data_IF_350242288173
#
_entry.id   IF_350242288173
#
_cell.length_a   1.000
_cell.length_b   1.000
_cell.length_c   1.000
_cell.angle_alpha   90.00
_cell.angle_beta   90.00
_cell.angle_gamma   90.00
#
_symmetry.space_group_name_H-M   'P 1'
#
loop_
_entity.id
_entity.type
_entity.pdbx_description
1 polymer ?
#
# COMPACT_ATOMS: atom_id res chain seq x y z
N UNK A 1 10.81 -13.04 -28.18
CA UNK A 1 11.56 -13.92 -27.33
C UNK A 1 12.13 -12.96 -26.31
N UNK A 2 13.34 -11.76 -26.66
CA UNK A 2 13.80 -11.03 -25.84
C UNK A 2 12.43 -9.66 -25.18
N UNK A 3 10.96 -9.94 -25.98
CA UNK A 3 9.78 -8.97 -25.03
C UNK A 3 9.94 -10.14 -23.94
N UNK A 4 9.49 -11.37 -24.27
CA UNK A 4 8.89 -11.74 -23.05
C UNK A 4 10.08 -12.05 -22.18
N UNK A 5 11.65 -11.97 -21.93
CA UNK A 5 12.22 -12.21 -21.43
C UNK A 5 12.03 -10.30 -20.07
N UNK A 6 12.04 -9.15 -21.36
CA UNK A 6 11.89 -8.02 -20.64
C UNK A 6 10.55 -8.08 -20.40
N UNK A 7 9.44 -8.59 -20.55
CA UNK A 7 8.10 -8.86 -19.75
C UNK A 7 8.20 -9.21 -18.37
N UNK A 8 9.12 -10.48 -18.27
CA UNK A 8 8.84 -11.13 -17.02
C UNK A 8 10.55 -10.78 -16.14
N UNK A 9 11.48 -9.90 -16.72
CA UNK A 9 12.03 -9.30 -15.72
C UNK A 9 11.07 -7.37 -15.42
N UNK A 10 10.47 -7.62 -16.02
CA UNK A 10 9.38 -6.35 -15.98
C UNK A 10 8.77 -6.78 -14.71
N UNK A 11 8.38 -7.74 -15.17
CA UNK A 11 7.22 -8.63 -13.76
C UNK A 11 7.70 -8.79 -12.47
N UNK A 12 9.38 -9.23 -12.43
CA UNK A 12 9.94 -9.22 -11.21
C UNK A 12 10.25 -8.25 -10.51
N UNK A 13 10.85 -6.83 -11.35
CA UNK A 13 11.02 -6.18 -11.08
C UNK A 13 9.76 -5.10 -9.99
N UNK A 14 8.79 -5.01 -10.83
CA UNK A 14 7.22 -4.68 -10.53
C UNK A 14 6.61 -5.38 -10.10
N UNK A 15 6.71 -6.50 -9.02
CA UNK A 15 6.57 -6.87 -7.73
C UNK A 15 6.99 -5.81 -6.92
N UNK A 16 6.14 -4.86 -5.92
CA UNK A 16 6.45 -4.09 -5.50
C UNK A 16 7.08 -4.97 -4.12
N UNK A 17 8.79 -4.89 -4.44
CA UNK A 17 9.56 -5.06 -2.97
C UNK A 17 9.51 -4.35 -2.18
N UNK A 18 8.22 -4.53 -0.98
CA UNK A 18 8.49 -3.42 0.04
C UNK A 18 9.68 -4.23 0.91
N UNK A 19 10.31 -5.35 0.63
CA UNK A 19 11.58 -5.68 1.47
C UNK A 19 11.99 -4.40 2.06
N UNK A 20 11.50 -3.59 3.15
CA UNK A 20 11.59 -2.61 4.83
C UNK A 20 13.10 -3.90 4.87
N UNK A 21 14.46 -3.75 4.31
CA UNK A 21 15.33 -3.97 4.57
C UNK A 21 15.75 -4.31 6.23
N UNK A 22 15.84 -5.37 6.79
CA UNK A 22 15.98 -5.51 8.36
C UNK A 22 17.05 -6.12 7.40
N UNK A 23 18.47 -5.25 8.09
CA UNK A 23 19.87 -5.29 8.28
C UNK A 23 20.00 -5.58 9.39
N UNK A 24 20.04 -6.83 9.71
CA UNK A 24 20.74 -7.30 11.20
C UNK A 24 22.52 -7.67 10.71
N UNK A 25 22.94 -5.81 10.65
CA UNK A 25 23.82 -6.02 11.05
C UNK A 25 24.13 -5.36 12.79
N UNK A 26 24.44 -6.48 13.45
CA UNK A 26 25.27 -6.17 14.89
C UNK A 26 26.14 -5.24 14.96
N UNK A 27 26.06 -4.12 15.59
CA UNK A 27 27.26 -3.16 15.85
C UNK A 27 26.03 -1.87 16.88
N UNK A 28 26.53 -1.86 17.95
CA UNK A 28 25.75 -1.28 19.48
C UNK A 28 26.11 0.06 18.49
N UNK A 29 24.94 0.41 18.16
CA UNK A 29 24.93 2.04 18.16
C UNK A 29 24.48 2.54 18.65
N UNK A 30 24.67 4.19 18.75
CA UNK A 30 24.54 4.86 19.83
C UNK A 30 23.22 5.43 19.71
N UNK A 31 22.70 5.07 20.78
CA UNK A 31 20.64 5.26 20.73
C UNK A 31 20.67 6.82 20.23
N UNK A 32 20.15 7.06 18.81
CA UNK A 32 19.92 7.87 17.69
C UNK A 32 18.60 8.13 18.29
N UNK A 33 18.46 9.76 18.46
CA UNK A 33 17.03 10.25 18.91
C UNK A 33 16.45 9.86 17.80
N UNK A 34 15.32 10.17 18.25
CA UNK A 34 14.41 9.90 17.22
C UNK A 34 14.40 10.66 16.11
N UNK A 35 14.54 10.30 14.90
CA UNK A 35 14.13 11.48 14.16
C UNK A 35 12.77 11.49 14.20
N UNK A 36 12.55 13.31 13.65
CA UNK A 36 11.03 13.35 14.33
C UNK A 36 10.11 12.93 13.33
N UNK A 37 9.35 11.86 13.78
CA UNK A 37 8.07 11.59 13.07
C UNK A 37 7.62 12.06 11.91
N UNK A 38 8.08 12.08 10.72
CA UNK A 38 7.67 12.63 9.47
C UNK A 38 5.89 12.30 9.12
N UNK A 39 5.04 13.28 9.45
CA UNK A 39 3.52 12.65 9.91
C UNK A 39 3.21 12.36 8.56
N UNK A 40 2.61 11.10 8.00
CA UNK A 40 2.20 10.94 6.82
C UNK A 40 0.67 11.28 7.02
N UNK A 41 0.03 11.69 6.49
CA UNK A 41 -1.49 12.15 6.14
C UNK A 41 -2.26 10.82 6.46
N UNK A 42 -3.08 10.81 7.54
CA UNK A 42 -3.87 9.85 8.01
C UNK A 42 -5.03 10.64 8.16
N UNK A 43 -6.09 9.70 7.29
CA UNK A 43 -7.71 10.34 6.76
C UNK A 43 -8.05 9.84 8.18
N UNK A 44 -7.95 8.46 8.56
CA UNK A 44 -8.95 8.47 10.41
C UNK A 44 -8.33 9.68 11.60
N UNK A 45 -6.98 9.79 11.45
CA UNK A 45 -6.72 10.52 12.56
C UNK A 45 -7.31 11.82 12.10
N UNK A 46 -7.35 12.35 10.93
CA UNK A 46 -8.27 13.97 10.44
C UNK A 46 -9.52 13.51 10.81
N UNK A 47 -10.25 12.03 10.36
CA UNK A 47 -11.71 12.24 10.88
C UNK A 47 -12.05 12.57 12.16
N UNK A 48 -11.18 12.15 12.97
CA UNK A 48 -11.15 11.95 14.48
C UNK A 48 -10.95 13.00 15.00
N UNK A 49 -9.57 13.91 14.72
CA UNK A 49 -9.76 15.50 15.12
C UNK A 49 -10.49 16.61 14.58
N UNK A 50 -11.40 16.21 13.40
CA UNK A 50 -12.53 17.09 13.07
C UNK A 50 -13.94 16.61 14.27
N UNK A 51 -14.21 14.99 14.36
CA UNK A 51 -15.15 14.51 15.44
C UNK A 51 -14.79 15.48 16.91
N UNK A 52 -14.03 15.30 17.52
CA UNK A 52 -13.07 16.03 18.43
C UNK A 52 -13.40 17.56 18.66
N UNK A 53 -13.43 18.33 17.28
CA UNK A 53 -13.87 19.57 17.74
C UNK A 53 -14.36 19.89 17.28
N UNK A 54 -15.57 19.13 16.66
CA UNK A 54 -17.07 19.08 16.71
C UNK A 54 -17.83 19.05 17.79
N UNK A 55 -17.22 17.90 18.69
CA UNK A 55 -17.86 17.84 20.28
C UNK A 55 -17.33 19.00 21.26
N UNK A 56 -16.24 19.27 20.71
CA UNK A 56 -15.68 20.87 21.47
C UNK A 56 -16.60 21.83 21.23
N UNK A 57 -17.77 22.16 20.54
CA UNK A 57 -18.56 22.56 19.90
C UNK A 57 -17.94 23.88 18.83
N UNK A 58 -16.97 23.34 18.06
CA UNK A 58 -16.72 24.13 16.66
C UNK A 58 -17.99 23.98 15.51
N UNK A 59 -17.78 24.81 15.11
CA UNK A 59 -18.70 24.32 13.34
C UNK A 59 -17.88 23.62 12.95
N UNK A 60 -18.64 23.20 11.70
CA UNK A 60 -18.26 22.19 10.66
C UNK A 60 -17.18 22.62 10.28
N UNK A 61 -17.11 23.95 9.36
CA UNK A 61 -16.39 24.42 8.81
C UNK A 61 -14.83 25.21 9.61
N UNK A 62 -15.20 25.61 10.36
CA UNK A 62 -14.24 25.88 11.59
C UNK A 62 -13.46 24.08 11.71
N UNK A 63 -13.82 23.55 12.18
CA UNK A 63 -13.29 21.82 12.61
C UNK A 63 -12.45 21.37 11.21
N UNK A 64 -13.12 21.60 10.20
CA UNK A 64 -12.31 21.27 8.76
C UNK A 64 -11.78 22.16 8.71
N UNK A 65 -11.35 23.58 8.69
CA UNK A 65 -10.48 24.52 8.13
C UNK A 65 -9.19 24.49 8.91
N UNK A 66 -9.48 24.22 10.42
CA UNK A 66 -8.44 23.92 11.45
C UNK A 66 -7.87 22.56 10.97
N UNK A 67 -8.25 21.58 10.83
CA UNK A 67 -7.58 20.21 11.14
C UNK A 67 -6.80 19.98 9.90
N UNK A 68 -7.20 20.59 8.58
CA UNK A 68 -6.54 20.70 7.31
C UNK A 68 -5.53 21.69 7.17
N UNK A 69 -5.43 22.76 8.25
CA UNK A 69 -4.49 24.08 8.17
C UNK A 69 -2.68 23.27 7.79
N UNK A 70 -2.84 22.09 8.52
CA UNK A 70 -1.52 21.71 8.88
C UNK A 70 -0.47 21.31 7.02
N UNK A 71 -2.20 21.21 6.29
CA UNK A 71 -1.61 20.32 4.90
C UNK A 71 -1.48 21.37 3.87
N UNK A 72 -1.38 22.88 3.97
CA UNK A 72 -0.53 23.68 3.15
C UNK A 72 -2.26 24.24 2.50
N UNK A 73 -2.61 25.13 3.20
CA UNK A 73 -2.68 26.26 2.12
C UNK A 73 -4.09 26.25 1.39
N UNK A 74 -4.75 25.09 1.15
CA UNK A 74 -6.08 24.93 0.52
C UNK A 74 -7.51 24.95 1.44
N UNK A 75 -7.57 26.45 1.33
CA UNK A 75 -8.52 26.72 2.45
C UNK A 75 -9.99 25.82 2.31
N UNK A 76 -10.36 25.33 3.73
CA UNK A 76 -11.26 24.75 4.13
C UNK A 76 -12.59 25.03 3.42
N UNK A 77 -12.80 25.31 2.55
CA UNK A 77 -13.89 25.67 1.77
C UNK A 77 -15.00 24.36 1.84
N UNK A 78 -15.97 24.41 2.39
CA UNK A 78 -16.68 23.36 2.41
C UNK A 78 -18.53 23.33 1.11
N UNK A 79 -17.67 22.51 -0.04
CA UNK A 79 -18.52 22.84 -0.79
C UNK A 79 -20.45 22.87 -0.11
N UNK A 80 -21.32 22.93 -1.08
CA UNK A 80 -23.02 22.60 -1.38
C UNK A 80 -23.11 21.62 -0.30
N UNK A 81 -22.24 20.48 -1.12
CA UNK A 81 -22.58 19.32 -0.53
C UNK A 81 -21.98 18.70 0.91
N UNK A 82 -21.65 19.72 1.55
CA UNK A 82 -20.60 19.21 2.59
C UNK A 82 -19.51 18.63 2.89
N UNK A 83 -19.11 18.65 1.79
CA UNK A 83 -17.62 17.65 1.19
C UNK A 83 -16.78 18.98 1.60
N UNK A 84 -15.38 18.88 2.35
CA UNK A 84 -14.40 19.82 1.88
C UNK A 84 -13.31 19.62 0.80
N UNK A 85 -13.43 20.91 -0.21
CA UNK A 85 -12.76 20.98 -1.28
C UNK A 85 -11.04 19.87 -1.36
N UNK A 86 -10.56 19.99 -0.55
CA UNK A 86 -9.38 19.81 0.30
C UNK A 86 -8.57 18.33 -0.23
N UNK A 87 -10.07 17.12 0.30
CA UNK A 87 -10.48 16.09 0.34
C UNK A 87 -10.22 15.78 -1.40
N UNK A 88 -11.38 16.39 -1.63
CA UNK A 88 -11.82 16.23 -3.41
C UNK A 88 -10.46 16.72 -3.99
N UNK A 89 -9.49 17.39 -4.07
CA UNK A 89 -8.57 18.16 -4.72
C UNK A 89 -7.60 16.23 -3.89
N UNK A 90 -7.35 16.17 -3.46
CA UNK A 90 -6.73 14.76 -2.65
C UNK A 90 -7.10 13.72 -3.31
N UNK A 91 -8.23 13.48 -3.85
CA UNK A 91 -9.12 12.24 -4.25
C UNK A 91 -8.52 12.12 -5.71
N UNK A 92 -8.01 13.48 -6.55
CA UNK A 92 -8.13 13.82 -7.90
C UNK A 92 -6.86 13.63 -8.28
N UNK A 93 -5.59 13.60 -7.06
CA UNK A 93 -3.94 13.77 -7.01
C UNK A 93 -3.97 12.31 -8.15
N UNK A 94 -2.90 12.78 -8.62
CA UNK A 94 -2.41 11.82 -9.71
C UNK A 94 -1.29 10.84 -8.54
N UNK A 95 -0.88 9.55 -9.38
CA UNK A 95 -0.24 8.70 -7.96
C UNK A 95 1.04 9.44 -7.25
N UNK A 96 2.10 9.97 -8.83
CA UNK A 96 2.75 10.87 -8.30
C UNK A 96 3.26 12.15 -7.33
N UNK A 97 1.75 12.51 -7.46
CA UNK A 97 1.52 13.15 -5.99
C UNK A 97 1.06 12.58 -4.99
N UNK A 98 0.29 12.01 -4.75
CA UNK A 98 0.26 11.18 -3.71
C UNK A 98 1.09 10.15 -3.34
N UNK A 99 2.20 10.31 -3.85
CA UNK A 99 3.70 9.71 -3.10
C UNK A 99 4.22 11.01 -2.44
N UNK A 100 4.57 11.87 -3.19
CA UNK A 100 4.98 13.13 -3.27
C UNK A 100 4.76 13.98 -1.65
N UNK A 101 3.38 14.09 -1.53
CA UNK A 101 2.12 14.22 -0.14
C UNK A 101 2.50 13.01 0.83
N UNK A 102 2.98 12.10 0.46
CA UNK A 102 2.94 10.94 1.29
C UNK A 102 1.38 10.78 2.07
N UNK A 103 0.67 11.01 1.04
CA UNK A 103 -0.70 10.19 1.51
C UNK A 103 -0.29 8.43 1.34
N UNK A 104 -0.68 7.92 2.62
CA UNK A 104 -0.87 6.21 2.70
C UNK A 104 -1.90 5.77 1.72
N UNK A 105 -1.99 4.55 1.11
CA UNK A 105 -2.81 4.11 0.55
C UNK A 105 -4.16 3.66 1.23
N UNK A 106 -3.93 3.69 2.30
CA UNK A 106 -5.23 3.25 3.16
C UNK A 106 -5.99 5.17 3.58
N UNK A 107 -5.56 5.87 3.67
CA UNK A 107 -5.54 7.32 3.84
C UNK A 107 -6.54 7.58 2.52
N UNK A 108 -5.95 7.26 1.48
CA UNK A 108 -6.51 7.81 0.31
C UNK A 108 -8.04 6.51 -0.18
N UNK A 109 -7.82 5.75 0.03
CA UNK A 109 -9.27 4.68 0.61
C UNK A 109 -9.98 4.76 0.91
N UNK A 110 -9.76 5.41 2.23
CA UNK A 110 -10.98 6.55 3.31
C UNK A 110 -11.48 7.39 2.69
N UNK A 111 -11.18 7.92 1.92
CA UNK A 111 -11.72 9.45 1.39
C UNK A 111 -13.12 9.26 0.78
N UNK A 112 -13.76 8.14 0.26
CA UNK A 112 -15.20 8.00 -0.06
C UNK A 112 -15.64 7.86 1.01
N UNK A 113 -15.58 7.28 1.87
CA UNK A 113 -16.24 6.91 3.68
C UNK A 113 -16.46 8.56 3.81
N UNK A 114 -15.43 9.28 3.86
CA UNK A 114 -15.37 10.82 4.31
C UNK A 114 -16.74 11.61 3.60
N UNK A 115 -16.45 10.90 2.48
CA UNK A 115 -17.44 11.89 1.10
C UNK A 115 -19.09 11.63 2.08
N UNK A 116 -19.58 10.39 1.84
CA UNK A 116 -20.87 9.85 2.35
C UNK A 116 -20.98 10.05 3.50
N UNK A 117 -20.23 10.44 4.47
CA UNK A 117 -20.43 11.17 5.79
C UNK A 117 -20.96 12.73 5.90
N UNK A 118 -19.90 12.88 5.29
CA UNK A 118 -20.10 14.32 4.79
C UNK A 118 -21.32 14.51 4.00
N UNK A 119 -21.37 13.92 3.26
CA UNK A 119 -23.27 14.64 2.38
C UNK A 119 -24.05 14.22 3.16
N UNK A 120 -23.89 12.80 4.31
CA UNK A 120 -25.36 12.47 5.16
C UNK A 120 -25.25 13.32 6.20
N UNK A 121 -24.12 13.84 6.32
CA UNK A 121 -24.63 15.01 7.59
C UNK A 121 -24.90 16.51 7.23
N UNK A 122 -24.49 16.87 6.12
CA UNK A 122 -25.27 18.12 5.39
C UNK A 122 -26.86 17.88 5.08
N UNK A 123 -27.41 16.24 4.80
CA UNK A 123 -28.67 16.25 4.74
C UNK A 123 -29.41 16.28 5.96
N UNK A 124 -29.08 15.59 6.93
CA UNK A 124 -29.68 15.25 8.03
C UNK A 124 -29.27 16.18 9.46
N UNK A 125 -28.77 16.38 9.82
CA UNK A 125 -28.13 17.51 10.43
C UNK A 125 -28.37 16.82 12.46
N UNK A 126 -28.14 15.37 12.06
CA UNK A 126 -27.62 14.39 13.33
C UNK A 126 -26.50 14.58 13.70
N UNK A 127 -25.43 13.51 14.81
CA UNK A 127 -24.84 14.14 15.30
C UNK A 127 -23.41 13.48 15.26
N UNK A 128 -22.91 14.39 13.42
CA UNK A 128 -22.11 14.56 12.91
C UNK A 128 -20.58 13.61 13.68
N UNK A 129 -20.49 14.39 14.69
CA UNK A 129 -19.16 13.55 15.60
C UNK A 129 -19.21 12.12 15.88
N UNK A 130 -20.55 11.49 16.02
CA UNK A 130 -20.52 10.10 16.28
C UNK A 130 -20.07 9.15 15.08
N UNK A 131 -20.76 9.94 13.97
CA UNK A 131 -20.83 9.44 12.34
C UNK A 131 -19.01 9.30 12.15
N UNK A 132 -18.90 9.99 12.52
CA UNK A 132 -17.16 10.42 12.06
C UNK A 132 -16.30 9.86 12.90
N UNK A 133 -16.80 10.05 14.17
CA UNK A 133 -16.07 9.23 15.21
C UNK A 133 -15.71 7.71 14.93
N UNK A 134 -17.12 7.06 14.60
CA UNK A 134 -17.11 5.73 14.32
C UNK A 134 -16.44 5.52 12.49
N UNK A 135 -16.99 6.22 11.95
CA UNK A 135 -15.71 5.93 10.81
C UNK A 135 -14.18 6.39 11.26
N UNK A 136 -13.90 6.79 11.64
CA UNK A 136 -12.20 7.19 12.49
C UNK A 136 -11.49 5.68 13.05
N UNK A 137 -12.99 5.45 13.97
CA UNK A 137 -12.42 3.92 14.26
C UNK A 137 -12.67 2.99 13.69
N UNK A 138 -13.55 2.82 12.65
CA UNK A 138 -13.29 2.06 11.12
C UNK A 138 -12.19 1.68 10.31
N UNK A 139 -11.03 3.34 10.35
CA UNK A 139 -10.27 3.08 9.57
C UNK A 139 -8.92 3.20 10.29
N UNK A 140 -8.83 3.12 11.44
CA UNK A 140 -7.95 2.54 12.37
C UNK A 140 -8.01 1.44 12.15
N UNK A 141 -9.05 0.74 12.79
CA UNK A 141 -9.26 -0.89 12.62
C UNK A 141 -8.85 -1.40 11.39
N UNK A 142 -9.01 -1.24 10.44
CA UNK A 142 -8.54 -1.70 8.87
C UNK A 142 -7.24 -0.86 8.62
N UNK A 143 -6.81 -0.53 9.55
CA UNK A 143 -5.47 0.26 9.04
C UNK A 143 -4.33 -0.97 9.63
N UNK A 144 -4.91 -1.71 10.91
CA UNK A 144 -4.24 -1.76 12.15
C UNK A 144 -4.64 -3.57 11.86
N UNK A 145 -5.52 -4.19 11.30
CA UNK A 145 -6.01 -5.22 10.04
C UNK A 145 -4.98 -5.60 9.04
N UNK A 146 -5.03 -4.59 8.41
CA UNK A 146 -4.02 -4.70 7.15
C UNK A 146 -2.44 -4.76 7.72
N UNK A 147 -2.05 -4.05 8.45
CA UNK A 147 -0.43 -4.21 8.93
C UNK A 147 -0.04 -5.63 9.94
N UNK A 148 -1.15 -6.31 10.72
CA UNK A 148 -1.41 -6.71 10.80
C UNK A 148 -0.80 -8.27 10.79
N UNK A 149 -1.66 -8.83 8.84
CA UNK A 149 -1.16 -9.05 8.29
C UNK A 149 -0.33 -9.36 7.04
N UNK A 150 -0.02 -7.85 6.90
CA UNK A 150 1.66 -7.81 5.98
C UNK A 150 2.57 -8.21 7.33
N UNK A 151 2.86 -8.28 8.77
CA UNK A 151 3.03 -8.64 9.59
C UNK A 151 3.26 -10.38 9.71
N UNK A 152 2.26 -10.92 9.55
CA UNK A 152 1.67 -12.30 9.44
C UNK A 152 2.04 -13.62 8.30
N UNK A 153 2.27 -12.45 7.14
CA UNK A 153 2.43 -13.00 5.59
C UNK A 153 4.24 -12.59 5.40
N UNK A 154 4.52 -11.92 6.31
CA UNK A 154 6.16 -11.68 6.08
C UNK A 154 7.29 -13.08 6.53
N UNK A 155 6.38 -13.93 7.18
CA UNK A 155 6.99 -15.26 6.95
C UNK A 155 7.18 -15.96 5.60
N UNK A 156 5.77 -16.66 5.44
CA UNK A 156 5.30 -16.97 4.11
C UNK A 156 6.01 -16.34 2.85
N UNK A 157 6.07 -14.99 2.72
CA UNK A 157 6.62 -13.98 1.52
C UNK A 157 7.81 -14.33 1.62
N UNK A 158 8.89 -14.20 2.61
CA UNK A 158 10.40 -14.31 2.69
C UNK A 158 10.67 -16.05 1.81
N UNK A 159 10.05 -16.70 2.69
CA UNK A 159 10.53 -17.93 2.12
C UNK A 159 10.11 -18.20 0.83
N UNK A 160 8.92 -17.80 0.34
CA UNK A 160 8.31 -17.94 -1.36
C UNK A 160 9.51 -17.40 -2.07
N UNK A 161 9.77 -16.50 -1.47
CA UNK A 161 11.12 -15.14 -2.08
C UNK A 161 12.79 -16.26 -2.65
N UNK A 162 12.75 -17.11 -1.43
CA UNK A 162 14.09 -17.51 -1.41
C UNK A 162 13.78 -18.28 -2.69
N UNK A 163 12.87 -19.39 -2.69
CA UNK A 163 12.75 -20.48 -3.37
C UNK A 163 13.04 -19.52 -4.67
N UNK A 164 12.04 -18.65 -5.05
CA UNK A 164 11.82 -17.92 -6.54
C UNK A 164 13.17 -17.70 -7.05
N UNK A 165 14.37 -17.47 -6.20
CA UNK A 165 15.36 -16.67 -6.40
C UNK A 165 16.19 -17.77 -7.22
N UNK A 166 16.03 -19.03 -6.33
CA UNK A 166 16.94 -20.34 -6.71
C UNK A 166 16.97 -20.71 -7.93
N UNK A 167 15.91 -20.89 -9.50
CA UNK A 167 16.75 -20.51 -10.45
C UNK A 167 17.61 -19.57 -11.42
N UNK A 168 17.78 -18.46 -10.53
CA UNK A 168 18.63 -17.60 -11.01
C UNK A 168 20.21 -18.13 -10.33
N UNK A 169 20.12 -18.60 -8.82
CA UNK A 169 21.58 -18.61 -8.38
C UNK A 169 21.83 -19.63 -9.48
N UNK A 170 20.74 -21.00 -9.64
CA UNK A 170 21.07 -22.09 -10.62
C UNK A 170 22.21 -21.73 -11.95
N UNK A 171 21.37 -20.92 -12.47
CA UNK A 171 21.97 -20.63 -13.75
C UNK A 171 22.98 -19.35 -13.72
N UNK A 172 23.45 -19.24 -12.60
CA UNK A 172 24.57 -18.36 -12.40
C UNK A 172 25.70 -19.28 -11.78
N UNK A 173 25.41 -19.92 -11.08
CA UNK A 173 26.29 -21.18 -10.52
C UNK A 173 27.05 -21.80 -12.07
N UNK A 174 25.83 -22.77 -12.42
CA UNK A 174 26.18 -23.36 -14.01
C UNK A 174 27.00 -22.53 -15.08
N UNK A 175 26.84 -21.04 -14.84
CA UNK A 175 28.12 -20.28 -15.81
C UNK A 175 29.21 -20.09 -15.16
N UNK A 176 29.56 -20.19 -13.68
CA UNK A 176 30.71 -20.28 -13.04
C UNK A 176 31.20 -21.45 -13.12
N UNK A 177 30.66 -22.48 -13.48
CA UNK A 177 31.14 -23.83 -13.80
C UNK A 177 31.54 -24.13 -15.27
N UNK A 178 31.55 -22.96 -16.23
CA UNK A 178 31.57 -23.08 -17.72
C UNK A 178 30.46 -23.95 -18.19
N UNK A 179 30.02 -23.62 -18.00
CA UNK A 179 28.53 -24.03 -18.54
C UNK A 179 28.09 -22.83 -19.20
N UNK A 180 27.50 -23.26 -20.66
CA UNK A 180 26.68 -21.97 -21.27
C UNK A 180 25.41 -22.17 -21.33
N UNK A 181 24.47 -22.13 -20.73
CA UNK A 181 23.27 -22.28 -19.75
C UNK A 181 22.44 -21.46 -20.75
N UNK A 182 22.64 -20.08 -20.93
CA UNK A 182 22.05 -18.93 -22.29
C UNK A 182 22.25 -19.58 -23.41
N UNK A 183 23.28 -20.22 -24.31
CA UNK A 183 23.60 -20.55 -25.62
C UNK A 183 22.42 -21.87 -25.90
N UNK A 184 22.52 -22.55 -24.60
CA UNK A 184 21.65 -23.72 -24.34
C UNK A 184 20.13 -23.63 -24.72
N UNK A 185 19.78 -22.55 -24.00
CA UNK A 185 18.48 -22.24 -23.82
C UNK A 185 17.70 -21.31 -25.24
N UNK A 186 18.62 -20.52 -26.03
CA UNK A 186 18.84 -19.88 -27.05
C UNK A 186 18.78 -20.64 -28.50
N UNK A 187 19.26 -21.96 -28.39
CA UNK A 187 20.25 -22.54 -29.36
C UNK A 187 19.53 -23.73 -30.00
N UNK A 188 19.11 -24.47 -29.13
CA UNK A 188 18.11 -25.78 -29.05
C UNK A 188 16.83 -25.73 -28.45
N UNK A 189 15.72 -26.59 -29.04
CA UNK A 189 14.55 -26.63 -29.55
C UNK A 189 14.48 -27.21 -27.97
N UNK A 190 15.14 -27.82 -27.69
CA UNK A 190 15.24 -28.48 -26.32
C UNK A 190 15.15 -27.65 -25.24
N UNK A 191 16.33 -26.48 -25.47
CA UNK A 191 16.64 -25.19 -24.38
C UNK A 191 15.57 -24.71 -24.17
N UNK A 192 14.63 -24.46 -25.79
CA UNK A 192 13.83 -23.31 -25.45
C UNK A 192 12.16 -23.72 -24.66
N UNK A 193 11.91 -25.44 -24.92
CA UNK A 193 11.01 -26.04 -24.36
C UNK A 193 11.28 -25.94 -23.11
N UNK A 194 12.27 -26.66 -22.34
CA UNK A 194 12.88 -26.13 -20.62
C UNK A 194 12.44 -24.96 -20.15
N UNK A 195 13.13 -23.91 -20.67
CA UNK A 195 12.49 -22.36 -20.68
C UNK A 195 11.20 -22.28 -20.31
N UNK A 196 10.39 -22.55 -21.24
CA UNK A 196 9.43 -22.46 -21.24
C UNK A 196 8.35 -22.96 -20.24
N UNK A 197 9.04 -23.98 -20.13
CA UNK A 197 8.26 -24.97 -18.68
C UNK A 197 8.39 -24.50 -17.47
N UNK A 198 10.10 -24.08 -17.23
CA UNK A 198 10.20 -23.38 -16.05
C UNK A 198 9.58 -22.16 -15.82
N UNK A 199 9.85 -21.40 -16.94
CA UNK A 199 8.62 -19.39 -16.93
C UNK A 199 7.79 -20.04 -16.61
N UNK A 200 6.93 -21.00 -17.26
CA UNK A 200 5.37 -21.32 -16.52
C UNK A 200 5.12 -21.77 -15.31
N UNK A 201 5.70 -22.61 -15.04
CA UNK A 201 5.67 -23.31 -13.54
C UNK A 201 6.07 -21.67 -12.40
N UNK A 202 7.03 -21.28 -12.99
CA UNK A 202 7.61 -20.31 -12.03
C UNK A 202 6.18 -18.80 -12.20
N UNK A 203 5.40 -18.54 -12.77
CA UNK A 203 4.35 -17.63 -13.21
C UNK A 203 3.15 -17.99 -12.72
N UNK A 204 2.88 -19.80 -12.43
CA UNK A 204 2.03 -20.33 -12.32
C UNK A 204 1.97 -20.12 -10.68
N UNK A 205 3.40 -20.41 -9.39
CA UNK A 205 3.93 -20.24 -8.51
C UNK A 205 3.18 -18.82 -8.09
N UNK A 206 3.78 -17.85 -8.94
CA UNK A 206 3.80 -16.36 -8.53
C UNK A 206 2.26 -16.25 -8.59
N UNK A 207 1.29 -16.51 -9.16
CA UNK A 207 -0.06 -16.29 -9.62
C UNK A 207 -0.82 -16.99 -8.22
N UNK A 208 -0.35 -18.46 -8.16
CA UNK A 208 -1.03 -18.65 -6.98
C UNK A 208 -0.87 -18.42 -5.98
N UNK A 209 0.17 -17.83 -5.53
CA UNK A 209 0.43 -16.69 -4.19
C UNK A 209 -0.28 -15.71 -4.24
N UNK A 210 -0.36 -14.81 -4.94
CA UNK A 210 -1.10 -13.97 -5.66
C UNK A 210 -2.42 -13.98 -5.03
N UNK A 211 -3.25 -14.82 -6.11
CA UNK A 211 -4.58 -15.28 -5.44
C UNK A 211 -4.68 -15.75 -4.16
N UNK A 212 -3.85 -16.44 -3.10
CA UNK A 212 -4.21 -16.84 -1.85
C UNK A 212 -3.63 -15.41 -0.96
N UNK A 213 -2.95 -14.45 -1.41
CA UNK A 213 -2.98 -13.24 -1.03
C UNK A 213 -4.24 -12.68 -1.23
N UNK A 214 -4.76 -12.65 -2.45
CA UNK A 214 -5.96 -11.87 -2.82
C UNK A 214 -7.06 -12.62 -2.06
N UNK A 215 -7.29 -14.00 -2.10
CA UNK A 215 -8.29 -14.72 -1.08
C UNK A 215 -8.45 -13.99 -0.12
N UNK A 216 -7.58 -14.60 1.21
CA UNK A 216 -7.13 -14.19 2.19
C UNK A 216 -7.29 -12.44 2.59
N UNK A 217 -7.30 -11.34 1.61
CA UNK A 217 -7.62 -10.22 1.58
C UNK A 217 -9.29 -10.23 1.76
N UNK A 218 -9.99 -10.62 0.78
CA UNK A 218 -11.39 -10.69 0.84
C UNK A 218 -12.52 -11.34 1.83
N UNK A 219 -12.24 -12.34 2.58
CA UNK A 219 -12.78 -13.58 3.18
C UNK A 219 -12.84 -12.65 4.52
N UNK A 220 -11.79 -11.89 4.72
CA UNK A 220 -12.22 -10.80 6.16
C UNK A 220 -13.12 -9.42 6.06
N UNK A 221 -13.27 -9.55 4.60
CA UNK A 221 -14.00 -8.14 4.68
C UNK A 221 -15.82 -8.69 4.99
N UNK A 222 -16.10 -9.81 4.52
CA UNK A 222 -17.21 -10.47 5.28
C UNK A 222 -17.33 -11.29 6.50
N UNK A 223 -16.58 -10.83 7.28
CA UNK A 223 -17.24 -11.72 8.82
C UNK A 223 -16.72 -10.16 10.02
#
# INVERSE_FOLDING_TARGET
MLAVIIICLVAFVSLPAQSKKRTMKGKSRPRRRPSPRKVSLDIGMLMAEVATRLRSGASVESAWERSLAPLGGIGGRIGADGIPQTLRTIWELGWWERKKRRISKGAHAAIPSAFVVCRMSAGTGAPVADVLDTCASGITDAGEAASARDIALAGPQTSAFMLAALPGVGIGFGTMLGANPLGFFFSSIIGAGVLILGLSAEFAGIWWVWRLVAKARKESEEM
#
